data_IF_046859107077
#
_entry.id   IF_046859107077
#
_cell.length_a   1.000
_cell.length_b   1.000
_cell.length_c   1.000
_cell.angle_alpha   90.00
_cell.angle_beta   90.00
_cell.angle_gamma   90.00
#
_symmetry.space_group_name_H-M   'P 1'
#
loop_
_entity.id
_entity.type
_entity.pdbx_description
1 polymer ?
#
# COMPACT_ATOMS: atom_id res chain seq x y z
N UNK A 1 -4.10 -2.66 23.50
CA UNK A 1 -3.29 -1.99 23.03
C UNK A 1 -2.28 -2.28 24.60
N UNK A 2 -2.07 -1.27 24.99
CA UNK A 2 -1.00 -1.18 26.25
C UNK A 2 -1.02 -2.59 27.04
N UNK A 3 -1.91 -3.46 27.42
CA UNK A 3 -2.24 -4.16 27.94
C UNK A 3 -1.42 -5.73 27.35
N UNK A 4 -1.45 -5.73 26.35
CA UNK A 4 -1.00 -6.63 25.16
C UNK A 4 0.37 -6.16 25.17
N UNK A 5 0.96 -5.06 24.84
CA UNK A 5 2.41 -4.78 25.13
C UNK A 5 3.08 -4.68 26.11
N UNK A 6 2.24 -4.34 27.54
CA UNK A 6 2.65 -4.91 29.13
C UNK A 6 3.49 -6.58 29.15
N UNK A 7 2.19 -6.99 28.42
CA UNK A 7 2.21 -8.50 28.77
C UNK A 7 3.98 -9.27 27.66
N UNK A 8 3.89 -8.57 26.63
CA UNK A 8 5.26 -8.83 25.83
C UNK A 8 6.66 -8.34 26.89
N UNK A 9 5.96 -7.19 27.63
CA UNK A 9 7.28 -6.73 28.15
C UNK A 9 7.73 -7.12 29.38
N UNK A 10 6.73 -7.96 30.31
CA UNK A 10 7.23 -9.21 31.17
C UNK A 10 8.00 -10.53 30.59
N UNK A 11 7.22 -11.04 29.54
CA UNK A 11 7.50 -12.09 28.74
C UNK A 11 9.12 -11.89 28.59
N UNK A 12 9.22 -10.71 28.20
CA UNK A 12 10.64 -10.75 27.26
C UNK A 12 11.39 -10.57 28.98
N UNK A 13 11.52 -9.80 29.76
CA UNK A 13 11.88 -9.36 31.15
C UNK A 13 12.14 -11.33 31.52
N UNK A 14 10.73 -11.67 31.60
CA UNK A 14 11.14 -13.61 32.47
C UNK A 14 12.43 -14.08 31.55
N UNK A 15 11.81 -13.92 29.77
CA UNK A 15 13.11 -14.74 29.05
C UNK A 15 14.12 -14.44 29.21
N UNK A 16 14.40 -13.33 29.62
CA UNK A 16 15.86 -12.63 29.78
C UNK A 16 16.86 -13.16 31.00
N UNK A 17 16.26 -13.20 32.00
CA UNK A 17 16.37 -13.82 33.04
C UNK A 17 16.89 -14.49 33.36
N UNK A 18 16.56 -16.07 32.65
CA UNK A 18 16.50 -17.39 32.60
C UNK A 18 18.02 -17.76 31.61
N UNK A 19 18.52 -17.22 30.34
CA UNK A 19 19.10 -16.76 29.41
C UNK A 19 20.25 -16.37 30.19
N UNK A 20 20.27 -15.82 31.08
CA UNK A 20 21.57 -15.34 31.91
C UNK A 20 21.97 -14.11 30.80
N UNK A 21 21.45 -13.36 30.22
CA UNK A 21 21.60 -12.34 29.39
C UNK A 21 22.08 -11.14 30.17
N UNK A 22 23.33 -10.28 30.28
CA UNK A 22 23.75 -9.22 30.94
C UNK A 22 22.35 -8.37 30.97
N UNK A 23 21.60 -8.25 32.33
CA UNK A 23 20.50 -7.02 32.08
C UNK A 23 20.97 -5.72 31.08
N UNK A 24 21.98 -5.16 30.94
CA UNK A 24 22.50 -4.17 30.07
C UNK A 24 22.65 -4.59 28.80
N UNK A 25 22.60 -5.98 28.57
CA UNK A 25 22.51 -6.07 26.82
C UNK A 25 21.04 -6.36 26.53
N UNK A 26 20.02 -6.43 27.32
CA UNK A 26 18.61 -6.18 26.86
C UNK A 26 18.19 -5.23 26.42
N UNK A 27 17.79 -3.99 27.17
CA UNK A 27 17.81 -2.84 26.39
C UNK A 27 18.49 -2.32 25.44
N UNK A 28 19.77 -2.93 24.95
CA UNK A 28 20.19 -2.35 23.79
C UNK A 28 20.34 -3.81 22.88
N UNK A 29 19.46 -4.80 22.89
CA UNK A 29 18.94 -5.91 21.71
C UNK A 29 17.49 -5.22 21.49
N UNK A 30 16.84 -4.61 22.44
CA UNK A 30 15.32 -4.08 22.19
C UNK A 30 15.55 -3.06 21.10
N UNK A 31 16.38 -2.10 21.45
CA UNK A 31 16.38 -0.67 20.40
C UNK A 31 16.72 -1.40 19.43
N UNK A 32 17.63 -2.42 18.96
CA UNK A 32 18.20 -2.45 17.68
C UNK A 32 17.03 -3.25 16.61
N UNK A 33 16.37 -3.87 17.76
CA UNK A 33 14.92 -5.10 17.26
C UNK A 33 14.15 -3.97 17.02
N UNK A 34 14.10 -2.43 17.28
CA UNK A 34 12.97 -1.58 17.27
C UNK A 34 13.54 -0.61 16.00
N UNK A 35 14.46 -0.48 16.25
CA UNK A 35 15.79 0.56 14.87
C UNK A 35 15.24 -0.95 13.51
N UNK A 36 15.45 -1.73 13.22
CA UNK A 36 15.12 -2.99 12.30
C UNK A 36 14.10 -3.26 11.99
N UNK A 37 13.05 -3.29 13.22
CA UNK A 37 11.66 -3.59 12.61
C UNK A 37 11.26 -2.04 11.82
N UNK A 38 11.47 -0.66 12.50
CA UNK A 38 10.79 0.15 11.48
C UNK A 38 11.66 0.50 10.16
N UNK A 39 13.01 0.22 10.07
CA UNK A 39 13.66 0.06 8.60
C UNK A 39 12.73 -0.95 8.08
N UNK A 40 12.52 -2.18 8.37
CA UNK A 40 11.93 -2.48 7.50
C UNK A 40 10.28 -2.47 7.28
N UNK A 41 9.77 -1.57 8.04
CA UNK A 41 8.32 -0.88 7.93
C UNK A 41 8.14 0.17 6.71
N UNK A 42 9.12 0.80 6.97
CA UNK A 42 9.60 2.11 6.26
C UNK A 42 10.07 1.30 4.85
N UNK A 43 11.03 1.00 4.60
CA UNK A 43 11.50 0.16 3.00
C UNK A 43 10.49 -0.69 2.49
N UNK A 44 9.97 -1.34 3.41
CA UNK A 44 8.85 -2.42 2.73
C UNK A 44 7.90 -2.25 2.54
N UNK A 45 7.11 -0.77 3.15
CA UNK A 45 5.72 -0.83 3.36
C UNK A 45 5.38 0.54 2.78
N UNK A 46 6.21 1.31 3.89
CA UNK A 46 5.87 2.94 3.32
C UNK A 46 6.08 4.02 2.03
N UNK A 47 7.13 3.80 1.78
CA UNK A 47 7.79 3.64 0.29
C UNK A 47 7.63 3.34 -0.36
N UNK A 48 7.24 1.93 -1.24
CA UNK A 48 6.37 1.48 -1.94
C UNK A 48 5.06 1.65 -1.77
N UNK A 49 4.24 1.76 -0.74
CA UNK A 49 2.81 2.00 -0.84
C UNK A 49 2.80 3.51 -0.85
N UNK A 50 3.63 4.53 -0.76
CA UNK A 50 3.32 5.95 -1.33
C UNK A 50 4.02 6.33 -2.78
N UNK A 51 4.50 5.90 -2.95
CA UNK A 51 5.09 4.97 -4.79
C UNK A 51 3.54 4.80 -5.80
N UNK A 52 2.75 3.71 -4.90
CA UNK A 52 1.88 2.80 -5.39
C UNK A 52 0.38 4.52 -5.88
N UNK A 53 0.69 5.04 -4.44
CA UNK A 53 -0.30 5.92 -4.28
C UNK A 53 -0.07 7.09 -5.45
N UNK A 54 1.30 7.78 -5.51
CA UNK A 54 1.66 8.49 -6.84
C UNK A 54 1.30 8.40 -7.81
N UNK A 55 1.53 6.78 -8.06
CA UNK A 55 1.54 6.63 -9.41
C UNK A 55 0.07 6.64 -10.28
N UNK A 56 -0.80 6.18 -9.19
CA UNK A 56 -2.43 5.93 -9.33
C UNK A 56 -2.87 7.14 -9.05
N UNK A 57 -2.31 8.39 -8.59
CA UNK A 57 -2.67 9.71 -8.45
C UNK A 57 -2.64 10.45 -9.83
N UNK A 58 -1.17 10.00 -10.62
CA UNK A 58 -0.93 10.55 -11.83
C UNK A 58 -1.84 10.01 -13.05
N UNK A 59 -1.84 8.56 -12.84
CA UNK A 59 -2.91 8.07 -13.97
C UNK A 59 -4.38 8.76 -13.92
N UNK A 60 -4.64 8.87 -12.74
CA UNK A 60 -5.80 9.74 -12.39
C UNK A 60 -5.91 11.19 -12.99
N UNK A 61 -5.07 11.82 -12.80
CA UNK A 61 -4.91 13.41 -13.02
C UNK A 61 -4.89 13.45 -14.52
N UNK A 62 -3.84 12.59 -15.53
CA UNK A 62 -3.94 12.54 -17.04
C UNK A 62 -5.16 12.00 -17.41
N UNK A 63 -5.53 10.92 -17.12
CA UNK A 63 -6.98 10.29 -17.96
C UNK A 63 -8.00 10.95 -17.52
N UNK A 64 -8.61 11.54 -15.81
CA UNK A 64 -9.92 11.74 -15.36
C UNK A 64 -9.60 13.37 -15.21
N UNK A 65 -10.35 14.09 -15.89
CA UNK A 65 -10.50 15.78 -16.01
C UNK A 65 -11.40 15.90 -14.24
N UNK A 66 -10.81 16.82 -13.80
CA UNK A 66 -10.92 17.78 -12.65
C UNK A 66 -12.52 17.59 -12.85
N UNK A 67 -13.68 17.80 -13.71
CA UNK A 67 -15.15 18.15 -13.63
C UNK A 67 -15.59 16.99 -13.85
N UNK A 68 -15.06 15.77 -14.61
CA UNK A 68 -15.65 14.54 -14.91
C UNK A 68 -16.08 14.32 -13.80
N UNK A 69 -17.78 13.56 -13.67
CA UNK A 69 -18.70 13.21 -12.89
C UNK A 69 -19.18 11.77 -12.84
N UNK A 70 -18.42 11.51 -14.37
CA UNK A 70 -18.88 9.51 -14.36
C UNK A 70 -17.88 8.85 -13.36
N UNK A 71 -17.98 7.33 -13.43
CA UNK A 71 -17.56 6.21 -13.36
C UNK A 71 -15.97 6.35 -13.44
N UNK A 72 -15.71 5.73 -12.31
CA UNK A 72 -13.53 5.10 -12.68
C UNK A 72 -14.24 3.80 -11.98
N UNK A 73 -13.33 3.07 -12.97
CA UNK A 73 -12.97 1.95 -12.92
C UNK A 73 -11.40 1.32 -13.33
N UNK A 74 -11.05 0.29 -12.07
CA UNK A 74 -9.71 -0.14 -12.15
C UNK A 74 -9.63 -1.29 -13.09
N UNK A 75 -9.08 -1.35 -13.77
CA UNK A 75 -8.32 -2.96 -14.11
C UNK A 75 -7.15 -3.45 -13.49
N UNK A 76 -7.10 -4.46 -12.90
CA UNK A 76 -6.28 -4.84 -11.92
C UNK A 76 -5.36 -6.35 -13.17
N UNK A 77 -6.09 -6.55 -14.01
CA UNK A 77 -5.95 -8.18 -14.70
C UNK A 77 -4.44 -8.38 -14.91
N UNK A 78 -3.84 -6.92 -14.94
CA UNK A 78 -2.04 -7.26 -15.43
C UNK A 78 -1.34 -6.28 -14.70
N UNK A 79 -1.06 -6.88 -13.43
CA UNK A 79 -0.54 -6.19 -12.39
C UNK A 79 1.04 -6.12 -12.10
N UNK A 80 1.75 -4.92 -12.48
CA UNK A 80 2.84 -4.62 -12.44
C UNK A 80 4.09 -4.99 -11.36
N UNK A 81 4.47 -6.32 -10.77
CA UNK A 81 4.73 -6.56 -9.45
C UNK A 81 5.94 -6.33 -9.67
N UNK A 82 6.44 -5.65 -8.45
CA UNK A 82 8.03 -5.36 -8.43
C UNK A 82 8.31 -3.89 -8.94
N UNK A 83 7.49 -3.47 -9.80
CA UNK A 83 7.37 -1.83 -9.76
C UNK A 83 8.03 -0.98 -9.03
N UNK A 84 8.00 -1.08 -7.78
CA UNK A 84 8.54 0.32 -6.52
C UNK A 84 9.51 -1.05 -5.90
N UNK A 85 9.65 -2.06 -5.84
CA UNK A 85 10.46 -2.54 -4.83
C UNK A 85 11.44 -4.02 -6.01
N UNK A 86 12.87 -3.38 -5.48
CA UNK A 86 13.75 -4.55 -5.84
C UNK A 86 13.66 -6.14 -5.42
N UNK A 87 13.00 -6.19 -3.85
CA UNK A 87 13.12 -7.60 -3.49
C UNK A 87 11.67 -8.28 -3.71
N UNK A 88 11.60 -9.08 -4.43
CA UNK A 88 10.34 -10.20 -4.41
C UNK A 88 9.76 -10.54 -2.70
N UNK A 89 8.44 -10.21 -2.35
CA UNK A 89 8.37 -10.59 -1.03
C UNK A 89 7.05 -11.43 -1.13
N UNK A 90 7.17 -12.90 -0.41
CA UNK A 90 6.92 -13.76 -0.57
C UNK A 90 6.16 -14.07 0.83
N UNK A 91 5.54 -12.71 1.06
CA UNK A 91 4.72 -12.99 2.46
C UNK A 91 2.94 -12.36 1.99
N UNK A 92 2.29 -12.49 2.88
CA UNK A 92 1.09 -12.39 2.78
C UNK A 92 0.62 -10.46 2.75
N UNK A 93 1.06 -9.88 3.11
CA UNK A 93 1.30 -8.31 2.80
C UNK A 93 2.44 -8.24 1.87
N UNK A 94 2.78 -8.54 0.94
CA UNK A 94 4.14 -8.43 -0.06
C UNK A 94 3.26 -7.83 -1.09
N UNK A 95 2.27 -8.55 -1.77
CA UNK A 95 1.56 -8.32 -2.83
C UNK A 95 1.51 -6.54 -2.77
N UNK A 96 1.77 -5.91 -3.98
CA UNK A 96 1.14 -4.45 -4.39
C UNK A 96 -0.48 -3.86 -3.96
N UNK A 97 -0.40 -2.99 -3.36
CA UNK A 97 -1.72 -2.66 -2.80
C UNK A 97 -2.62 -2.07 -4.32
N UNK A 98 -1.53 -1.99 -5.56
CA UNK A 98 -2.70 -2.03 -6.65
C UNK A 98 -2.85 -2.82 -7.17
N UNK A 99 -2.75 -4.18 -6.79
CA UNK A 99 -3.75 -5.47 -7.26
C UNK A 99 -4.28 -5.97 -6.23
N UNK A 100 -4.49 -4.89 -5.28
CA UNK A 100 -5.74 -5.85 -4.09
C UNK A 100 -6.85 -4.91 -4.42
N UNK A 101 -8.32 -5.82 -4.55
CA UNK A 101 -9.46 -5.16 -5.20
C UNK A 101 -9.95 -4.21 -3.86
N UNK A 102 -9.67 -4.14 -2.59
CA UNK A 102 -10.02 -3.47 -1.30
C UNK A 102 -9.17 -2.36 -1.33
N UNK A 103 -7.82 -2.34 -1.15
CA UNK A 103 -7.04 -1.36 -0.98
C UNK A 103 -7.56 -0.59 -2.37
N UNK A 104 -7.54 -0.45 -3.40
CA UNK A 104 -7.61 0.70 -4.98
C UNK A 104 -9.07 1.63 -3.98
N UNK A 105 -10.01 1.14 -3.59
CA UNK A 105 -10.52 1.96 -3.82
C UNK A 105 -10.58 3.10 -2.85
N UNK A 106 -10.01 2.79 -1.44
CA UNK A 106 -9.49 3.19 -0.29
C UNK A 106 -8.54 4.84 -0.84
N UNK A 107 -7.47 3.82 -1.65
CA UNK A 107 -6.44 5.06 -2.08
C UNK A 107 -6.99 5.94 -3.32
N UNK A 108 -8.01 5.49 -3.96
CA UNK A 108 -8.59 6.47 -5.15
C UNK A 108 -9.75 7.71 -4.32
N UNK A 109 -10.35 7.19 -3.28
CA UNK A 109 -11.08 8.09 -2.35
C UNK A 109 -10.03 9.13 -2.00
N UNK A 110 -8.95 8.91 -1.24
CA UNK A 110 -7.66 9.63 -0.84
C UNK A 110 -7.74 9.89 -1.89
N UNK A 111 -7.35 9.97 -3.16
CA UNK A 111 -7.11 10.96 -4.39
C UNK A 111 -7.82 12.24 -5.05
N UNK A 112 -9.39 11.77 -4.83
CA UNK A 112 -10.29 12.12 -4.85
C UNK A 112 -10.83 13.11 -3.96
N UNK A 113 -10.00 13.11 -2.38
CA UNK A 113 -10.37 14.30 -1.84
C UNK A 113 -8.67 15.00 -1.67
N UNK A 114 -7.75 14.72 -1.65
CA UNK A 114 -6.36 15.36 -2.12
C UNK A 114 -6.37 16.22 -2.82
N UNK A 115 -6.88 15.92 -4.67
CA UNK A 115 -6.96 16.56 -5.68
C UNK A 115 -8.05 17.39 -6.06
N UNK A 116 -9.33 17.16 -5.14
CA UNK A 116 -10.31 18.22 -5.79
C UNK A 116 -10.85 17.60 -7.06
N UNK A 117 -11.16 16.10 -7.10
CA UNK A 117 -11.71 15.89 -8.18
C UNK A 117 -13.21 14.94 -7.94
N UNK A 118 -14.22 14.89 -9.33
CA UNK A 118 -15.74 15.61 -9.12
C UNK A 118 -16.25 13.54 -9.68
N UNK A 119 -15.24 12.67 -9.55
CA UNK A 119 -15.16 11.44 -10.46
C UNK A 119 -16.39 11.11 -8.94
N UNK A 120 -17.18 9.57 -9.92
CA UNK A 120 -17.43 8.70 -8.85
C UNK A 120 -16.85 7.17 -8.96
N UNK A 121 -17.07 6.64 -7.49
CA UNK A 121 -16.29 5.24 -7.32
C UNK A 121 -17.44 4.35 -7.04
N UNK A 122 -17.71 3.54 -8.19
CA UNK A 122 -18.99 2.52 -7.79
C UNK A 122 -18.79 1.53 -6.61
N UNK A 123 -19.15 1.03 -5.93
CA UNK A 123 -19.34 -0.30 -5.04
C UNK A 123 -18.02 -1.28 -5.04
N UNK A 124 -18.36 -1.97 -6.45
CA UNK A 124 -17.16 -2.56 -7.37
C UNK A 124 -16.57 -2.02 -8.10
N UNK A 125 -15.58 -1.13 -7.45
CA UNK A 125 -14.35 -0.05 -8.68
C UNK A 125 -13.61 -1.29 -9.56
N UNK A 126 -13.81 -2.56 -9.10
CA UNK A 126 -12.93 -3.17 -9.90
C UNK A 126 -13.57 -4.01 -11.18
N UNK A 127 -13.23 -3.68 -12.45
CA UNK A 127 -13.47 -4.31 -13.89
C UNK A 127 -13.28 -5.82 -13.73
N UNK A 128 -14.21 -6.16 -13.31
CA UNK A 128 -14.54 -7.52 -14.09
C UNK A 128 -14.73 -8.01 -15.48
N UNK A 129 -15.39 -7.11 -16.25
CA UNK A 129 -15.94 -7.26 -17.41
C UNK A 129 -16.02 -6.08 -18.05
N UNK A 130 -16.00 -6.30 -19.51
CA UNK A 130 -15.74 -4.97 -20.22
C UNK A 130 -17.10 -4.36 -20.45
N UNK A 131 -17.98 -4.68 -20.48
CA UNK A 131 -19.56 -4.89 -20.37
C UNK A 131 -20.26 -3.85 -19.13
N UNK A 132 -19.07 -3.48 -18.40
CA UNK A 132 -19.65 -3.05 -17.02
C UNK A 132 -19.30 -1.51 -17.35
N UNK A 133 -18.63 -0.90 -17.95
CA UNK A 133 -18.05 0.42 -18.58
C UNK A 133 -19.52 0.91 -19.41
N UNK A 134 -20.97 0.86 -18.95
CA UNK A 134 -22.36 0.86 -20.18
C UNK A 134 -22.26 2.56 -20.01
N UNK A 135 -22.08 3.30 -18.64
CA UNK A 135 -21.98 5.05 -18.98
C UNK A 135 -20.51 5.81 -19.27
N UNK A 136 -21.08 7.03 -19.21
CA UNK A 136 -20.10 7.77 -19.31
C UNK A 136 -18.73 7.53 -17.94
N UNK A 137 -17.89 6.25 -18.32
CA UNK A 137 -17.02 5.92 -17.25
C UNK A 137 -15.45 5.86 -17.96
N UNK A 138 -14.52 5.54 -17.25
CA UNK A 138 -12.76 5.77 -17.18
C UNK A 138 -12.20 4.85 -16.22
N UNK A 139 -11.56 3.96 -17.47
CA UNK A 139 -10.90 2.71 -16.84
C UNK A 139 -9.48 3.28 -17.00
N UNK A 140 -8.98 2.99 -15.55
CA UNK A 140 -7.58 3.26 -15.14
C UNK A 140 -6.73 1.29 -14.95
N UNK A 141 -6.14 1.22 -15.67
CA UNK A 141 -5.53 -0.06 -15.67
C UNK A 141 -3.99 0.66 -15.15
N UNK A 142 -4.40 -0.18 -13.77
CA UNK A 142 -3.53 0.08 -12.61
C UNK A 142 -1.97 -0.24 -13.05
N UNK A 143 -1.26 -1.48 -13.24
CA UNK A 143 -0.28 -1.92 -13.59
C UNK A 143 0.14 -0.57 -14.79
N UNK A 144 -0.18 -0.44 -15.97
CA UNK A 144 0.03 0.80 -16.53
C UNK A 144 0.73 2.20 -15.97
N UNK A 145 -0.19 2.40 -14.74
CA UNK A 145 0.12 3.29 -14.16
C UNK A 145 1.54 3.34 -13.27
N UNK A 146 1.79 1.95 -12.98
CA UNK A 146 2.88 1.79 -12.49
C UNK A 146 4.29 1.91 -13.18
N UNK A 147 4.47 1.37 -14.07
CA UNK A 147 4.95 0.90 -15.57
C UNK A 147 5.54 2.52 -15.63
N UNK A 148 4.94 2.71 -15.91
CA UNK A 148 5.21 4.56 -16.46
C UNK A 148 5.26 5.56 -15.23
N UNK A 149 4.99 5.53 -13.85
CA UNK A 149 5.69 5.76 -13.04
C UNK A 149 7.32 5.05 -12.81
N UNK A 150 7.46 4.05 -13.37
CA UNK A 150 8.55 3.75 -12.91
C UNK A 150 9.83 3.69 -14.26
N UNK A 151 9.51 3.91 -15.53
CA UNK A 151 10.00 3.86 -16.56
C UNK A 151 10.64 5.57 -16.68
N UNK A 152 10.41 6.36 -16.03
CA UNK A 152 10.69 7.61 -15.74
C UNK A 152 12.29 7.86 -15.06
N UNK A 153 12.78 6.62 -14.95
CA UNK A 153 14.10 6.59 -14.49
C UNK A 153 14.90 5.58 -15.65
#
# INVERSE_FOLDING_TARGET
EFFTCALIIIGLDALTSKLNIAKKALPTLTVFAMIAASYNIFNGFIIPQKSELNALASALSYKVGKTFTGDVLFDIQDPAYNAFTKTQRYDEFGNISLAAPWAIKGMAEQILISKSMHFRLPENVILTAKEQCTTDCIIIKTGDAMRSATSNY
#
